data_IF_766006755758
#
_entry.id   IF_766006755758
#
_cell.length_a   1.000
_cell.length_b   1.000
_cell.length_c   1.000
_cell.angle_alpha   90.00
_cell.angle_beta   90.00
_cell.angle_gamma   90.00
#
_symmetry.space_group_name_H-M   'P 1'
#
loop_
_entity.id
_entity.type
_entity.pdbx_description
1 polymer ?
#
# COMPACT_ATOMS: atom_id res chain seq x y z
N UNK A 1 -4.33 -14.99 29.64
CA UNK A 1 -3.49 -13.81 29.19
C UNK A 1 -3.52 -12.82 28.00
N UNK A 2 -4.20 -14.03 26.89
CA UNK A 2 -4.43 -13.45 25.45
C UNK A 2 -6.02 -12.76 25.88
N UNK A 3 -6.60 -13.81 26.58
CA UNK A 3 -8.08 -13.29 26.64
C UNK A 3 -8.34 -12.12 27.39
N UNK A 4 -7.54 -11.62 28.23
CA UNK A 4 -7.79 -10.82 29.46
C UNK A 4 -6.93 -9.30 28.10
N UNK A 5 -6.17 -9.61 27.42
CA UNK A 5 -5.19 -8.31 26.86
C UNK A 5 -5.95 -8.26 25.42
N UNK A 6 -6.74 -8.65 24.70
CA UNK A 6 -7.59 -8.71 23.61
C UNK A 6 -8.96 -8.26 23.58
N UNK A 7 -9.20 -8.90 25.05
CA UNK A 7 -10.71 -9.14 25.65
C UNK A 7 -11.84 -9.63 24.54
N UNK A 8 -11.42 -10.81 24.28
CA UNK A 8 -11.87 -11.36 22.92
C UNK A 8 -13.33 -12.30 23.03
N UNK A 9 -14.10 -12.13 24.95
CA UNK A 9 -15.30 -12.03 25.12
C UNK A 9 -15.90 -10.97 24.74
N UNK A 10 -15.50 -10.06 25.30
CA UNK A 10 -16.61 -8.62 25.16
C UNK A 10 -16.73 -8.61 23.35
N UNK A 11 -15.54 -8.74 23.17
CA UNK A 11 -15.32 -8.62 21.38
C UNK A 11 -16.42 -9.58 20.44
N UNK A 12 -17.33 -10.33 20.98
CA UNK A 12 -17.52 -12.23 20.51
C UNK A 12 -17.02 -12.19 19.76
N UNK A 13 -15.69 -12.71 20.24
CA UNK A 13 -14.55 -13.59 19.09
C UNK A 13 -13.89 -14.49 19.77
N UNK A 14 -13.33 -15.81 19.27
CA UNK A 14 -12.00 -16.83 19.71
C UNK A 14 -11.18 -16.82 19.16
N UNK A 15 -10.08 -17.01 19.68
CA UNK A 15 -8.68 -17.52 19.33
C UNK A 15 -8.50 -18.16 17.75
N UNK A 16 -9.47 -19.08 17.51
CA UNK A 16 -9.73 -19.78 16.23
C UNK A 16 -10.52 -18.95 14.84
N UNK A 17 -10.99 -18.01 15.56
CA UNK A 17 -11.55 -16.90 14.35
C UNK A 17 -10.73 -15.93 13.98
N UNK A 18 -10.14 -15.07 15.23
CA UNK A 18 -8.97 -14.77 14.98
C UNK A 18 -7.74 -15.38 14.43
N UNK A 19 -7.64 -16.07 14.38
CA UNK A 19 -6.38 -16.70 13.46
C UNK A 19 -7.23 -16.87 11.75
N UNK A 20 -8.16 -17.40 11.74
CA UNK A 20 -8.77 -17.69 10.76
C UNK A 20 -9.00 -16.13 10.00
N UNK A 21 -9.65 -15.31 10.39
CA UNK A 21 -9.52 -13.60 10.17
C UNK A 21 -7.98 -13.37 9.68
N UNK A 22 -6.98 -13.77 10.85
CA UNK A 22 -5.56 -13.13 10.12
C UNK A 22 -5.30 -13.21 9.40
N UNK A 23 -5.30 -14.82 8.76
CA UNK A 23 -5.02 -15.35 7.65
C UNK A 23 -5.86 -15.21 6.36
N UNK A 24 -6.76 -14.70 6.48
CA UNK A 24 -7.70 -14.06 5.67
C UNK A 24 -7.62 -13.01 5.34
N UNK A 25 -6.80 -11.73 6.17
CA UNK A 25 -6.55 -10.62 5.87
C UNK A 25 -5.21 -10.57 5.14
N UNK A 26 -4.02 -11.72 5.55
CA UNK A 26 -2.92 -11.88 5.35
C UNK A 26 -2.76 -12.12 3.70
N UNK A 27 -4.17 -12.88 2.89
CA UNK A 27 -3.71 -13.61 1.91
C UNK A 27 -4.38 -12.42 1.03
N UNK A 28 -5.72 -11.73 1.50
CA UNK A 28 -6.24 -10.37 0.59
C UNK A 28 -5.23 -9.44 0.48
N UNK A 29 -4.31 -9.25 1.61
CA UNK A 29 -2.83 -8.05 1.07
C UNK A 29 -2.17 -8.68 1.21
N UNK A 30 -1.84 -10.23 0.35
CA UNK A 30 -0.16 -10.73 0.10
C UNK A 30 0.66 -10.02 -1.39
N UNK A 31 -0.68 -9.76 -2.10
CA UNK A 31 0.05 -8.88 -3.31
C UNK A 31 1.11 -7.58 -3.57
N UNK A 32 0.65 -7.04 -2.21
CA UNK A 32 1.24 -5.66 -1.96
C UNK A 32 3.12 -6.05 -1.52
N UNK A 33 3.46 -7.38 -1.28
CA UNK A 33 4.35 -7.60 -1.04
C UNK A 33 5.53 -7.39 -2.53
N UNK A 34 4.46 -7.83 -3.23
CA UNK A 34 5.50 -8.21 -4.86
C UNK A 34 5.27 -6.63 -5.43
N UNK A 35 3.74 -5.69 -5.34
CA UNK A 35 3.33 -4.64 -5.95
C UNK A 35 4.34 -3.71 -5.93
N UNK A 36 4.67 -3.28 -4.19
CA UNK A 36 5.44 -2.26 -3.70
C UNK A 36 6.92 -2.22 -4.50
N UNK A 37 7.21 -3.31 -4.17
CA UNK A 37 8.79 -3.44 -4.93
C UNK A 37 8.88 -3.86 -6.55
N UNK A 38 7.71 -3.67 -7.02
CA UNK A 38 7.83 -3.80 -8.51
C UNK A 38 7.46 -2.01 -8.96
N UNK A 39 7.27 -1.08 -8.45
CA UNK A 39 6.50 0.18 -8.46
C UNK A 39 8.06 1.34 -8.03
N UNK A 40 8.45 0.69 -6.65
CA UNK A 40 9.40 1.11 -5.89
C UNK A 40 10.95 1.51 -7.11
N UNK A 41 10.96 0.07 -7.15
CA UNK A 41 12.29 -0.50 -8.01
C UNK A 41 12.78 0.21 -9.05
N UNK A 42 11.39 0.83 -10.03
CA UNK A 42 11.53 2.01 -11.51
C UNK A 42 12.10 3.21 -10.79
N UNK A 43 12.22 3.59 -9.43
CA UNK A 43 13.15 4.72 -9.24
C UNK A 43 14.41 4.33 -9.34
N UNK A 44 15.16 3.09 -9.53
CA UNK A 44 16.55 3.03 -9.21
C UNK A 44 16.83 1.85 -7.66
N UNK A 45 15.48 1.91 -6.79
CA UNK A 45 15.80 1.74 -5.76
C UNK A 45 16.23 -0.23 -5.94
N UNK A 46 16.77 -0.85 -4.93
CA UNK A 46 17.00 -2.15 -4.83
C UNK A 46 15.79 -2.66 -4.80
N UNK A 47 15.16 -4.04 -5.38
CA UNK A 47 13.95 -4.80 -5.46
C UNK A 47 13.99 -5.50 -4.44
N UNK A 48 14.94 -6.37 -4.44
CA UNK A 48 14.83 -7.03 -2.98
C UNK A 48 15.04 -6.59 -1.73
N UNK A 49 15.52 -5.39 -1.37
CA UNK A 49 15.96 -4.35 -0.56
C UNK A 49 14.44 -3.69 0.11
N UNK A 50 13.65 -3.65 -1.32
CA UNK A 50 11.96 -2.67 -0.69
C UNK A 50 11.14 -3.72 -0.38
N UNK A 51 11.37 -5.02 -1.30
CA UNK A 51 10.52 -6.25 -0.60
C UNK A 51 10.90 -6.78 0.80
N UNK A 52 12.13 -6.79 1.27
CA UNK A 52 12.24 -6.70 2.66
C UNK A 52 11.87 -5.83 3.67
N UNK A 53 12.15 -4.57 3.32
CA UNK A 53 11.38 -3.08 3.83
C UNK A 53 9.70 -3.15 3.90
N UNK A 54 8.99 -3.52 2.79
CA UNK A 54 7.63 -3.88 2.80
C UNK A 54 6.92 -4.84 3.91
N UNK A 55 7.67 -5.85 3.60
CA UNK A 55 7.14 -6.79 4.83
C UNK A 55 7.27 -6.45 5.86
N UNK A 56 8.60 -5.74 6.29
CA UNK A 56 9.27 -5.65 7.83
C UNK A 56 8.65 -4.26 8.23
N UNK A 57 7.75 -3.20 7.17
CA UNK A 57 7.09 -2.28 7.73
C UNK A 57 5.40 -2.78 7.38
N UNK A 58 5.09 -3.41 6.84
CA UNK A 58 4.41 -4.12 7.78
C UNK A 58 3.57 -4.51 8.74
N UNK A 59 4.35 -5.54 8.90
CA UNK A 59 4.93 -6.27 10.19
C UNK A 59 4.54 -5.04 11.54
N UNK A 60 5.47 -4.16 11.36
CA UNK A 60 6.12 -3.06 12.35
C UNK A 60 4.59 -2.05 12.34
N UNK A 61 4.05 -1.84 11.66
CA UNK A 61 2.65 -0.81 11.60
C UNK A 61 1.12 -2.22 12.04
N UNK A 62 1.19 -3.15 11.68
CA UNK A 62 0.34 -4.35 11.94
C UNK A 62 0.28 -4.40 13.56
N UNK A 63 1.45 -4.69 14.06
CA UNK A 63 1.74 -4.97 15.07
C UNK A 63 1.36 -3.58 16.32
N UNK A 64 1.81 -1.98 15.61
CA UNK A 64 1.63 -1.38 16.32
C UNK A 64 -0.25 -1.29 16.45
N UNK A 65 -0.89 -1.37 15.32
CA UNK A 65 -2.48 -1.48 15.18
C UNK A 65 -2.89 -2.16 16.06
N UNK A 66 -2.51 -3.78 15.44
CA UNK A 66 -2.44 -5.34 17.00
C UNK A 66 -2.59 -4.58 18.53
N UNK A 67 -1.34 -4.04 18.54
CA UNK A 67 -1.27 -4.37 20.49
C UNK A 67 -1.91 -3.08 20.63
N UNK A 68 -1.20 -1.55 20.39
CA UNK A 68 -1.86 -0.20 20.72
C UNK A 68 -3.20 -0.05 20.69
N UNK A 69 -3.57 -0.27 19.49
CA UNK A 69 -5.37 0.32 18.84
C UNK A 69 -6.20 -1.19 19.37
N UNK A 70 -5.73 -2.45 19.66
CA UNK A 70 -6.04 -3.40 19.51
C UNK A 70 -7.72 -3.56 18.78
N UNK A 71 -6.78 -3.60 17.49
CA UNK A 71 -8.17 -3.26 16.02
C UNK A 71 -7.28 -4.46 15.33
N UNK A 72 -8.19 -5.24 14.55
CA UNK A 72 -7.99 -6.28 13.44
C UNK A 72 -7.82 -5.35 11.92
N UNK A 73 -6.48 -4.63 11.97
CA UNK A 73 -6.66 -3.80 10.76
C UNK A 73 -5.45 -4.11 10.57
N UNK A 74 -4.58 -4.21 8.85
CA UNK A 74 -3.56 -4.61 8.51
C UNK A 74 -3.00 -3.20 8.43
N UNK A 75 -1.59 -3.20 8.49
CA UNK A 75 -0.80 -1.74 7.70
C UNK A 75 -0.24 -1.91 6.70
N UNK A 76 0.18 -1.62 5.39
CA UNK A 76 0.63 -2.05 4.67
C UNK A 76 1.15 -0.98 3.89
N UNK A 77 2.15 -0.65 3.30
CA UNK A 77 2.73 0.79 1.88
C UNK A 77 1.29 0.68 1.34
N UNK A 78 0.81 2.30 1.03
CA UNK A 78 -0.11 2.40 0.61
C UNK A 78 -0.28 2.69 -0.74
N UNK A 79 -0.84 2.14 -1.75
CA UNK A 79 -1.04 2.41 -3.37
C UNK A 79 -1.10 3.42 -3.95
N UNK A 80 -1.76 4.32 -3.55
CA UNK A 80 -1.74 5.66 -3.79
C UNK A 80 -0.59 6.79 -3.72
N UNK A 81 -0.30 5.97 -1.91
CA UNK A 81 1.29 7.30 -1.73
C UNK A 81 2.63 6.20 -2.44
N UNK A 82 2.73 4.88 -3.08
CA UNK A 82 3.94 4.59 -3.64
C UNK A 82 3.74 5.48 -5.07
N UNK A 83 2.77 5.15 -5.97
CA UNK A 83 2.40 5.85 -7.01
C UNK A 83 2.77 7.79 -7.11
N UNK A 84 2.20 8.46 -6.21
CA UNK A 84 2.70 9.58 -5.63
C UNK A 84 4.25 9.57 -5.41
N UNK A 85 5.11 8.93 -4.72
CA UNK A 85 6.47 8.23 -4.75
C UNK A 85 7.33 8.31 -5.66
N UNK A 86 6.69 7.29 -6.52
CA UNK A 86 7.58 7.02 -7.88
C UNK A 86 7.45 8.04 -9.22
N UNK A 87 5.96 8.15 -9.11
CA UNK A 87 5.64 8.93 -10.25
C UNK A 87 5.63 10.51 -10.09
N UNK A 88 5.14 10.90 -9.10
CA UNK A 88 5.16 12.84 -8.78
C UNK A 88 6.61 12.75 -8.29
N UNK A 89 7.09 12.46 -7.34
CA UNK A 89 8.17 12.71 -6.00
C UNK A 89 9.64 12.73 -6.75
N UNK A 90 9.34 11.15 -7.36
CA UNK A 90 10.83 10.97 -8.18
C UNK A 90 10.97 11.04 -9.83
N UNK A 91 9.97 11.01 -10.19
CA UNK A 91 10.34 11.38 -11.90
C UNK A 91 9.57 12.81 -12.23
N UNK A 92 8.65 12.88 -11.42
CA UNK A 92 8.07 14.39 -12.24
C UNK A 92 8.79 15.71 -11.17
N UNK A 93 9.40 15.29 -10.04
CA UNK A 93 9.81 16.56 -9.52
C UNK A 93 11.34 15.92 -9.54
N UNK A 94 12.05 14.89 -9.81
CA UNK A 94 13.59 15.11 -10.48
C UNK A 94 14.19 14.70 -8.84
N UNK A 95 13.31 14.15 -7.58
CA UNK A 95 13.99 14.22 -6.33
C UNK A 95 14.49 12.54 -6.83
N UNK A 96 16.01 12.61 -5.88
CA UNK A 96 16.22 10.92 -5.79
C UNK A 96 15.63 10.35 -4.77
N UNK A 97 15.06 9.07 -5.23
CA UNK A 97 14.71 8.15 -4.45
C UNK A 97 15.37 8.25 -2.91
N UNK A 98 15.66 8.49 -2.39
CA UNK A 98 16.69 8.68 -0.32
C UNK A 98 16.45 9.90 -0.55
N UNK A 99 15.73 10.50 -1.10
CA UNK A 99 15.11 12.62 -0.88
C UNK A 99 13.27 11.60 -0.78
N UNK A 100 12.90 10.97 -1.27
CA UNK A 100 11.42 10.97 -1.19
C UNK A 100 11.69 9.65 -0.68
N UNK A 101 12.39 8.72 0.03
CA UNK A 101 12.46 8.82 1.21
C UNK A 101 12.12 9.54 2.60
N UNK A 102 13.28 10.37 2.59
CA UNK A 102 13.21 11.88 3.74
C UNK A 102 11.88 11.93 3.99
N UNK A 103 11.25 12.57 2.55
CA UNK A 103 9.90 13.33 2.69
C UNK A 103 8.69 12.00 3.16
N UNK A 104 8.82 11.00 3.05
CA UNK A 104 8.30 9.90 3.61
C UNK A 104 8.31 9.95 4.99
N UNK A 105 9.31 10.23 5.45
CA UNK A 105 10.03 10.09 7.11
C UNK A 105 9.00 11.29 7.62
N UNK A 106 9.22 12.77 7.10
CA UNK A 106 8.99 13.76 7.72
C UNK A 106 7.54 14.18 7.14
N UNK A 107 6.46 13.25 6.48
CA UNK A 107 5.07 13.56 6.55
C UNK A 107 4.95 12.40 7.97
N UNK A 108 5.60 11.21 8.11
CA UNK A 108 4.88 10.44 9.40
C UNK A 108 5.53 11.16 10.49
N UNK A 109 6.11 12.26 10.66
CA UNK A 109 6.41 13.17 11.75
C UNK A 109 5.56 14.35 11.83
N UNK A 110 5.24 14.84 10.43
CA UNK A 110 4.13 15.83 10.80
C UNK A 110 2.93 15.32 11.02
N UNK A 111 2.54 14.06 10.55
CA UNK A 111 1.55 13.67 11.05
C UNK A 111 1.40 13.12 12.03
N UNK A 112 2.58 12.90 12.91
CA UNK A 112 2.24 12.30 14.39
C UNK A 112 1.89 13.00 14.86
N UNK A 113 2.59 14.64 14.62
CA UNK A 113 2.27 15.70 15.63
C UNK A 113 0.67 16.21 15.42
N UNK A 114 0.66 16.25 14.05
CA UNK A 114 -0.92 16.92 13.52
C UNK A 114 -2.05 15.77 14.52
N UNK A 115 -1.75 14.19 14.66
CA UNK A 115 -2.63 13.08 15.18
C UNK A 115 -2.09 13.75 16.80
N UNK A 116 -1.26 14.37 17.27
CA UNK A 116 -1.10 13.93 18.53
C UNK A 116 -2.04 15.19 19.28
N UNK A 117 -1.99 15.96 17.92
CA UNK A 117 -3.16 17.63 18.48
C UNK A 117 -4.34 16.98 18.12
N UNK A 118 -5.21 17.79 18.25
CA UNK A 118 -6.83 17.98 17.77
C UNK A 118 -7.41 18.06 16.66
N UNK A 119 -6.02 18.36 15.83
CA UNK A 119 -6.20 18.94 14.36
C UNK A 119 -7.05 18.00 13.59
N UNK A 120 -6.16 16.64 13.75
CA UNK A 120 -7.04 15.48 13.13
C UNK A 120 -8.42 15.36 12.86
N UNK A 121 -8.70 15.01 14.12
CA UNK A 121 -10.25 14.85 14.47
C UNK A 121 -11.44 16.30 14.01
N UNK A 122 -10.32 17.51 13.97
CA UNK A 122 -11.22 18.52 13.80
C UNK A 122 -11.36 18.27 11.95
N UNK A 123 -10.21 18.03 11.33
CA UNK A 123 -10.56 17.57 9.74
C UNK A 123 -11.21 16.69 9.69
N UNK A 124 -11.61 15.28 10.14
CA UNK A 124 -12.16 14.43 10.61
C UNK A 124 -13.63 14.89 9.95
N UNK A 125 -13.93 15.55 11.20
CA UNK A 125 -15.16 16.29 12.06
C UNK A 125 -16.15 16.82 11.08
N UNK A 126 -14.87 17.92 10.07
CA UNK A 126 -15.37 19.33 8.87
C UNK A 126 -15.57 17.42 7.73
N UNK A 127 -15.22 16.97 7.74
CA UNK A 127 -15.78 16.52 6.00
C UNK A 127 -16.86 16.09 6.42
N UNK A 128 -18.12 16.29 5.43
CA UNK A 128 -19.03 16.07 4.90
C UNK A 128 -19.30 14.35 4.57
N UNK A 129 -20.25 13.81 4.94
CA UNK A 129 -20.41 11.88 4.96
C UNK A 129 -20.51 11.72 3.27
N UNK A 130 -21.41 12.54 2.69
CA UNK A 130 -20.74 12.98 0.99
C UNK A 130 -19.28 12.35 0.66
N UNK A 131 -18.58 13.47 1.01
CA UNK A 131 -17.19 13.43 0.94
C UNK A 131 -16.35 11.85 1.04
N UNK A 132 -17.00 11.31 2.59
CA UNK A 132 -16.52 10.09 3.18
C UNK A 132 -17.02 8.79 2.26
N UNK A 133 -17.72 9.33 1.88
CA UNK A 133 -18.64 8.07 0.80
C UNK A 133 -17.66 8.51 -0.77
N UNK A 134 -17.74 9.38 -1.20
CA UNK A 134 -16.63 9.61 -2.39
C UNK A 134 -15.19 9.31 -2.20
N UNK A 135 -14.91 9.30 -0.93
CA UNK A 135 -13.20 9.02 -0.88
C UNK A 135 -12.97 7.48 -0.95
N UNK A 136 -13.98 6.47 -0.11
CA UNK A 136 -13.59 5.50 -0.43
C UNK A 136 -14.45 4.81 -1.83
N UNK A 137 -14.98 5.43 -2.33
CA UNK A 137 -15.26 4.61 -3.75
C UNK A 137 -14.22 5.33 -5.21
N UNK A 138 -14.09 6.30 -4.60
CA UNK A 138 -12.37 6.99 -5.30
C UNK A 138 -11.20 5.87 -5.33
N UNK A 139 -10.70 5.67 -4.20
CA UNK A 139 -9.67 4.37 -3.98
C UNK A 139 -10.44 3.24 -4.38
N UNK A 140 -11.52 3.13 -4.25
CA UNK A 140 -12.03 1.70 -4.69
C UNK A 140 -11.43 1.39 -6.64
N UNK A 141 -12.24 2.53 -7.35
CA UNK A 141 -12.25 3.21 -8.67
C UNK A 141 -10.87 2.80 -9.22
N UNK A 142 -9.84 3.52 -8.51
CA UNK A 142 -8.36 3.97 -8.58
C UNK A 142 -7.70 2.29 -8.48
N UNK A 143 -7.91 1.76 -7.56
CA UNK A 143 -7.36 0.55 -7.52
C UNK A 143 -7.64 -0.89 -8.59
N UNK A 144 -8.85 -0.51 -9.16
CA UNK A 144 -10.04 -1.37 -9.88
C UNK A 144 -8.95 -0.79 -11.74
N UNK A 145 -8.84 0.40 -11.81
CA UNK A 145 -8.17 0.74 -12.67
C UNK A 145 -6.49 0.38 -12.82
N UNK A 146 -5.96 0.47 -11.71
CA UNK A 146 -4.36 0.22 -11.62
C UNK A 146 -4.50 -1.30 -11.74
N UNK A 147 -5.57 -2.17 -11.40
CA UNK A 147 -5.37 -3.86 -11.11
C UNK A 147 -5.72 -4.10 -13.26
N UNK A 148 -7.12 -3.00 -13.99
CA UNK A 148 -7.16 -3.65 -15.66
C UNK A 148 -6.03 -3.10 -16.16
N UNK A 149 -5.21 -2.07 -16.00
CA UNK A 149 -3.58 -1.79 -16.29
C UNK A 149 -2.67 -2.65 -16.25
N UNK A 150 -2.30 -2.94 -15.39
CA UNK A 150 -1.43 -4.04 -14.93
C UNK A 150 -1.80 -5.36 -15.43
N UNK A 151 -3.19 -6.23 -15.75
CA UNK A 151 -3.12 -6.97 -16.42
C UNK A 151 -3.20 -6.57 -18.05
N UNK A 152 -2.69 -5.21 -18.50
CA UNK A 152 -2.72 -5.25 -19.72
C UNK A 152 -3.95 -5.44 -20.47
N UNK A 153 -5.54 -4.85 -19.89
CA UNK A 153 -6.65 -4.54 -20.62
C UNK A 153 -6.60 -3.34 -21.02
N UNK A 154 -6.09 -2.35 -20.34
CA UNK A 154 -5.51 -0.68 -21.09
C UNK A 154 -4.24 -0.60 -21.70
N UNK A 155 -4.55 -0.01 -23.45
CA UNK A 155 -3.38 0.35 -24.02
C UNK A 155 -3.37 2.03 -23.88
N UNK A 156 -2.40 2.60 -23.91
CA UNK A 156 -2.27 3.70 -24.35
C UNK A 156 -1.59 4.61 -25.16
N UNK A 157 -1.96 4.74 -26.14
CA UNK A 157 -1.62 5.05 -27.29
C UNK A 157 -1.09 6.48 -27.41
N UNK A 158 -0.17 6.53 -27.93
CA UNK A 158 0.85 8.24 -27.78
C UNK A 158 0.71 8.50 -29.29
N UNK A 159 0.33 9.44 -29.76
CA UNK A 159 0.97 10.07 -31.06
C UNK A 159 2.07 10.63 -30.91
N UNK A 160 3.28 10.20 -32.36
CA UNK A 160 4.38 10.48 -32.20
C UNK A 160 4.85 12.07 -32.10
N UNK A 161 3.71 12.74 -32.01
CA UNK A 161 3.85 14.77 -31.86
C UNK A 161 3.75 15.34 -31.11
N UNK A 162 2.58 13.97 -30.17
CA UNK A 162 2.89 14.15 -28.37
C UNK A 162 3.82 13.79 -27.65
N UNK A 163 4.98 13.07 -28.15
CA UNK A 163 5.56 12.92 -26.67
C UNK A 163 7.23 13.72 -27.21
N UNK A 164 6.93 14.36 -25.81
CA UNK A 164 7.89 15.64 -25.21
C UNK A 164 9.10 15.08 -24.98
N UNK A 165 8.94 13.68 -23.80
CA UNK A 165 10.30 13.49 -23.74
C UNK A 165 10.58 11.96 -23.65
N UNK A 166 11.54 11.47 -24.21
CA UNK A 166 11.43 9.79 -24.09
C UNK A 166 12.78 9.35 -22.74
N UNK A 167 12.75 8.84 -21.78
CA UNK A 167 13.97 8.36 -20.63
C UNK A 167 14.21 10.25 -20.27
N UNK A 168 13.73 11.01 -19.46
CA UNK A 168 13.95 12.06 -19.78
C UNK A 168 14.62 12.86 -20.48
N UNK A 169 14.49 12.83 -21.80
CA UNK A 169 15.64 13.51 -22.37
C UNK A 169 14.46 13.82 -24.11
N UNK A 170 14.51 15.45 -24.69
CA UNK A 170 13.56 15.39 -25.42
C UNK A 170 13.73 15.01 -26.77
N UNK A 171 12.39 14.35 -26.91
CA UNK A 171 12.21 13.51 -28.01
C UNK A 171 11.86 14.28 -29.17
N UNK A 172 13.20 14.08 -30.32
CA UNK A 172 13.29 15.20 -31.85
C UNK A 172 12.59 13.85 -33.01
N UNK A 173 11.83 13.18 -32.53
CA UNK A 173 11.41 12.08 -33.56
C UNK A 173 12.49 10.69 -34.46
N UNK A 174 13.09 10.48 -33.75
CA UNK A 174 14.53 9.86 -33.68
C UNK A 174 14.17 8.64 -33.13
N UNK A 175 14.80 7.50 -33.93
CA UNK A 175 14.46 6.17 -33.21
C UNK A 175 15.63 5.71 -32.17
N UNK A 176 14.76 5.78 -31.40
CA UNK A 176 15.32 5.16 -29.61
C UNK A 176 16.16 3.84 -30.07
N UNK A 177 17.53 3.74 -29.90
CA UNK A 177 18.07 2.11 -30.23
C UNK A 177 17.95 1.26 -28.69
N UNK A 178 17.60 2.41 -27.57
CA UNK A 178 17.74 2.13 -26.13
C UNK A 178 16.23 1.34 -25.79
N UNK A 179 16.54 0.84 -24.55
CA UNK A 179 15.40 0.68 -24.10
C UNK A 179 14.47 1.99 -23.34
N UNK A 180 13.44 1.93 -23.64
CA UNK A 180 12.33 3.06 -23.32
C UNK A 180 11.84 2.57 -21.78
N UNK A 181 12.05 3.24 -20.78
CA UNK A 181 11.60 3.57 -19.48
C UNK A 181 10.69 4.69 -18.95
N UNK A 182 10.83 5.57 -19.39
CA UNK A 182 10.17 6.65 -20.00
C UNK A 182 9.31 7.03 -21.07
N UNK A 183 8.06 7.95 -21.04
CA UNK A 183 7.50 8.16 -21.99
C UNK A 183 6.62 9.52 -21.78
N UNK A 184 6.88 10.56 -22.22
CA UNK A 184 6.42 11.85 -21.27
C UNK A 184 5.44 12.66 -22.05
N UNK A 185 4.29 12.23 -22.16
CA UNK A 185 3.73 13.15 -23.58
C UNK A 185 2.85 14.60 -22.88
N UNK A 186 2.38 15.36 -23.90
CA UNK A 186 1.36 16.42 -23.90
C UNK A 186 0.30 15.98 -23.95
N UNK A 187 -0.70 16.32 -24.42
CA UNK A 187 -1.93 16.84 -24.74
C UNK A 187 -1.36 14.93 -26.17
N UNK A 188 -2.57 14.55 -26.00
CA UNK A 188 -2.57 13.76 -27.16
C UNK A 188 -2.69 12.29 -26.53
N UNK A 189 -2.77 11.50 -25.53
CA UNK A 189 -2.81 10.15 -25.27
C UNK A 189 -4.02 9.30 -25.55
N UNK A 190 -4.29 8.49 -26.44
CA UNK A 190 -5.52 8.05 -26.41
C UNK A 190 -5.86 7.08 -25.73
N UNK A 191 -6.79 6.51 -25.10
CA UNK A 191 -7.17 5.42 -24.07
C UNK A 191 -7.70 4.41 -25.06
N UNK A 192 -7.09 3.10 -25.33
CA UNK A 192 -7.70 2.30 -25.88
C UNK A 192 -7.44 0.77 -25.24
N UNK A 193 -8.48 -0.06 -25.91
CA UNK A 193 -8.52 -1.19 -24.98
C UNK A 193 -8.01 -2.11 -25.94
N UNK A 194 -7.00 -3.23 -25.20
CA UNK A 194 -6.14 -4.36 -25.55
C UNK A 194 -6.95 -5.20 -26.16
N UNK A 195 -5.78 -5.71 -27.38
CA UNK A 195 -6.56 -6.87 -28.09
C UNK A 195 -6.36 -8.47 -27.17
N UNK A 196 -7.58 -8.62 -27.18
CA UNK A 196 -7.56 -10.05 -26.17
C UNK A 196 -6.86 -11.22 -26.74
N UNK A 197 -5.61 -10.58 -27.68
CA UNK A 197 -4.85 -11.92 -28.09
C UNK A 197 -3.55 -12.01 -27.54
N UNK A 198 -3.04 -11.79 -26.65
CA UNK A 198 -1.91 -12.00 -26.03
C UNK A 198 -2.33 -12.73 -24.83
N UNK A 199 -1.55 -13.70 -24.41
CA UNK A 199 -1.08 -14.68 -23.45
C UNK A 199 -1.39 -14.50 -22.00
N UNK A 200 -0.79 -12.65 -21.59
CA UNK A 200 -1.31 -12.05 -20.50
C UNK A 200 -2.40 -11.20 -20.32
N UNK A 201 -3.30 -10.75 -21.48
CA UNK A 201 -4.78 -10.63 -21.33
C UNK A 201 -5.30 -11.65 -21.49
N UNK A 202 -5.07 -12.74 -21.61
CA UNK A 202 -6.58 -13.64 -21.41
C UNK A 202 -6.39 -14.44 -19.99
N UNK A 203 -4.80 -14.70 -19.53
CA UNK A 203 -4.41 -14.97 -18.33
C UNK A 203 -5.48 -14.12 -17.00
N UNK A 204 -4.81 -12.78 -17.41
CA UNK A 204 -6.14 -11.57 -16.29
C UNK A 204 -7.14 -11.65 -17.02
N UNK A 205 -7.81 -12.12 -18.05
CA UNK A 205 -9.75 -12.27 -17.92
C UNK A 205 -9.90 -13.56 -17.21
N UNK A 206 -9.43 -14.90 -17.29
CA UNK A 206 -9.38 -16.03 -16.78
C UNK A 206 -9.27 -15.66 -15.46
N UNK A 207 -8.19 -15.08 -14.50
CA UNK A 207 -7.99 -14.63 -13.27
C UNK A 207 -9.42 -13.95 -12.36
N UNK A 208 -9.62 -13.00 -13.32
CA UNK A 208 -10.65 -11.81 -12.88
C UNK A 208 -12.08 -13.12 -12.81
N UNK A 209 -12.48 -13.84 -13.87
CA UNK A 209 -13.64 -14.81 -13.96
C UNK A 209 -13.51 -15.26 -12.35
N UNK A 210 -12.21 -16.06 -12.30
CA UNK A 210 -12.22 -16.92 -11.49
C UNK A 210 -12.55 -16.23 -10.03
N UNK A 211 -11.98 -15.37 -9.91
CA UNK A 211 -11.96 -14.24 -8.61
C UNK A 211 -13.64 -13.97 -8.62
N UNK A 212 -14.28 -13.45 -9.83
CA UNK A 212 -15.82 -12.96 -9.54
C UNK A 212 -16.70 -14.30 -9.01
N UNK A 213 -16.37 -15.39 -9.57
CA UNK A 213 -17.12 -16.99 -9.61
C UNK A 213 -16.64 -17.36 -8.05
N UNK A 214 -15.91 -16.93 -7.36
CA UNK A 214 -15.56 -17.35 -6.06
C UNK A 214 -16.07 -16.72 -5.05
N UNK A 215 -16.32 -15.24 -5.27
CA UNK A 215 -16.35 -14.28 -4.57
C UNK A 215 -17.92 -14.37 -4.99
N UNK A 216 -18.97 -15.04 -5.67
CA UNK A 216 -20.30 -14.97 -5.91
C UNK A 216 -20.29 -15.76 -5.00
N UNK A 217 -19.87 -16.95 -5.18
CA UNK A 217 -20.02 -18.42 -4.82
C UNK A 217 -19.95 -18.22 -2.76
N UNK A 218 -19.20 -17.50 -2.31
CA UNK A 218 -19.19 -16.88 -0.68
C UNK A 218 -17.99 -17.48 -0.50
N UNK A 219 -16.52 -18.29 -1.56
CA UNK A 219 -15.98 -19.05 -0.88
C UNK A 219 -14.58 -18.25 -0.09
N UNK A 220 -14.78 -18.86 1.03
CA UNK A 220 -13.81 -17.91 2.46
C UNK A 220 -12.07 -18.72 1.24
N UNK A 221 -11.92 -16.88 1.64
CA UNK A 221 -10.40 -17.07 0.79
C UNK A 221 -10.31 -17.18 -1.18
N UNK A 222 -11.35 -16.53 -1.51
CA UNK A 222 -11.80 -16.49 -2.88
C UNK A 222 -10.53 -15.73 -3.58
N UNK A 223 -9.88 -14.54 -2.98
CA UNK A 223 -8.53 -14.14 -3.24
C UNK A 223 -7.51 -15.06 -3.15
N UNK A 224 -7.36 -15.83 -2.21
CA UNK A 224 -6.21 -16.20 -2.60
C UNK A 224 -6.16 -17.90 -3.39
N UNK A 225 -7.54 -18.34 -3.67
CA UNK A 225 -7.49 -19.47 -4.56
C UNK A 225 -7.73 -18.91 -6.25
N UNK A 226 -8.22 -17.46 -6.26
CA UNK A 226 -7.82 -16.85 -7.55
C UNK A 226 -6.60 -16.63 -8.11
N UNK A 227 -5.88 -16.32 -7.47
CA UNK A 227 -4.08 -15.97 -7.27
C UNK A 227 -3.65 -17.41 -7.75
N UNK A 228 -4.06 -18.30 -6.74
CA UNK A 228 -3.36 -19.81 -6.99
C UNK A 228 -3.68 -20.53 -8.06
N UNK A 229 -4.88 -20.30 -8.84
CA UNK A 229 -5.12 -21.19 -9.75
C UNK A 229 -4.96 -20.52 -10.80
N UNK A 230 -5.02 -18.53 -10.85
CA UNK A 230 -4.51 -17.94 -12.25
C UNK A 230 -2.68 -18.33 -12.19
N UNK A 231 -2.11 -18.43 -11.23
CA UNK A 231 -0.37 -18.41 -11.18
C UNK A 231 -0.49 -20.00 -11.76
N UNK A 232 -1.34 -21.40 -11.23
CA UNK A 232 -1.13 -22.54 -12.07
C UNK A 232 -1.68 -22.21 -13.64
N UNK A 233 -2.76 -21.84 -14.34
CA UNK A 233 -2.82 -21.72 -15.46
C UNK A 233 -1.72 -20.84 -16.21
N UNK A 234 -1.28 -19.69 -15.74
CA UNK A 234 -0.04 -18.87 -16.23
C UNK A 234 1.15 -19.59 -16.71
N UNK A 235 1.27 -20.60 -15.98
CA UNK A 235 2.61 -21.70 -15.88
C UNK A 235 2.38 -22.37 -17.76
N UNK A 236 1.53 -23.03 -18.22
CA UNK A 236 1.66 -23.85 -19.53
C UNK A 236 0.74 -22.32 -20.04
N UNK A 237 0.74 -20.90 -20.10
CA UNK A 237 1.04 -19.83 -20.95
C UNK A 237 1.78 -19.67 -21.29
N UNK A 238 3.16 -19.50 -20.44
CA UNK A 238 4.57 -19.48 -21.07
C UNK A 238 4.09 -17.42 -19.93
N UNK A 239 3.25 -17.13 -19.81
CA UNK A 239 3.39 -16.15 -18.84
C UNK A 239 4.25 -15.91 -17.65
N UNK A 240 3.71 -17.01 -16.77
CA UNK A 240 4.75 -17.04 -15.62
C UNK A 240 6.08 -17.66 -15.84
N UNK A 241 6.92 -17.07 -15.30
CA UNK A 241 8.28 -17.43 -15.28
C UNK A 241 8.86 -18.17 -14.19
N UNK A 242 9.24 -19.28 -14.41
CA UNK A 242 9.32 -20.62 -13.38
C UNK A 242 10.79 -20.55 -12.76
N UNK A 243 11.74 -19.86 -13.44
CA UNK A 243 13.36 -19.64 -13.03
C UNK A 243 13.15 -19.38 -11.83
N UNK A 244 12.81 -20.33 -10.22
CA UNK A 244 13.03 -19.72 -8.72
C UNK A 244 14.76 -19.54 -8.94
N UNK A 245 15.38 -18.56 -8.88
CA UNK A 245 16.47 -18.14 -8.15
C UNK A 245 16.77 -18.88 -6.81
N UNK A 246 16.82 -20.02 -6.07
CA UNK A 246 17.17 -20.91 -5.31
C UNK A 246 18.27 -20.12 -4.17
N UNK A 247 18.36 -19.58 -2.94
CA UNK A 247 19.45 -19.98 -1.41
C UNK A 247 19.86 -17.89 -1.69
N UNK A 248 20.57 -18.15 -2.79
CA UNK A 248 21.52 -17.06 -2.73
C UNK A 248 20.61 -15.77 -2.64
N UNK A 249 19.83 -15.47 -2.73
CA UNK A 249 18.73 -14.62 -2.20
C UNK A 249 18.42 -14.07 -1.27
N UNK A 250 18.87 -14.76 0.00
CA UNK A 250 18.82 -14.18 1.19
C UNK A 250 20.29 -13.17 1.66
N UNK A 251 21.35 -13.54 1.43
CA UNK A 251 22.19 -12.47 1.63
C UNK A 251 22.07 -11.37 0.75
N UNK A 252 21.74 -11.18 -0.61
CA UNK A 252 21.97 -10.29 -1.17
C UNK A 252 20.10 -9.23 -1.03
N UNK A 253 19.61 -10.03 -0.35
CA UNK A 253 18.32 -9.49 0.09
C UNK A 253 18.76 -8.58 1.22
N UNK A 254 19.36 -9.11 2.27
CA UNK A 254 19.84 -8.11 3.55
C UNK A 254 20.33 -7.43 3.29
N UNK A 255 21.89 -7.56 2.34
CA UNK A 255 22.27 -6.49 1.72
C UNK A 255 21.91 -5.05 1.06
N UNK A 256 20.99 -5.67 0.30
CA UNK A 256 20.35 -4.57 -0.65
C UNK A 256 19.25 -3.76 0.54
N UNK A 257 18.74 -4.19 1.57
CA UNK A 257 17.79 -3.95 2.41
C UNK A 257 18.94 -3.34 3.65
N UNK A 258 19.61 -3.34 3.99
CA UNK A 258 21.00 -2.70 4.56
C UNK A 258 21.42 -1.07 3.66
N UNK A 259 21.45 -1.55 2.08
CA UNK A 259 21.67 -0.08 1.58
C UNK A 259 20.68 1.15 1.25
N UNK A 260 19.41 0.45 1.60
CA UNK A 260 18.06 1.32 1.59
C UNK A 260 17.75 1.79 3.08
N UNK A 261 18.11 0.75 4.09
CA UNK A 261 18.05 1.43 5.75
C UNK A 261 18.36 2.46 6.00
N UNK A 262 17.51 3.44 6.16
CA UNK A 262 17.92 5.17 7.32
C UNK A 262 18.36 5.72 6.23
N UNK A 263 18.31 5.25 4.66
CA UNK A 263 18.79 6.31 3.96
C UNK A 263 17.76 7.23 4.00
N UNK A 264 16.52 7.58 4.50
CA UNK A 264 15.43 8.82 4.49
C UNK A 264 16.78 9.82 5.48
N UNK A 265 17.44 9.34 6.61
CA UNK A 265 17.55 10.26 7.62
C UNK A 265 19.46 10.39 7.37
N UNK A 266 19.67 10.08 6.01
CA UNK A 266 21.17 10.08 5.76
C UNK A 266 21.32 11.57 5.13
N UNK A 267 22.90 12.08 4.63
CA UNK A 267 23.14 12.96 3.96
C UNK A 267 22.70 12.89 2.60
N UNK A 268 22.29 11.92 1.75
CA UNK A 268 21.83 11.78 0.56
C UNK A 268 20.13 12.08 1.00
N UNK A 269 19.34 12.17 1.81
CA UNK A 269 17.76 11.82 2.00
C UNK A 269 18.03 13.26 2.66
N UNK A 270 17.26 13.49 4.01
CA UNK A 270 16.76 14.75 4.56
C UNK A 270 18.20 15.84 4.28
N UNK A 271 19.41 15.64 4.70
CA UNK A 271 20.60 16.33 4.65
C UNK A 271 20.42 16.83 3.16
N UNK A 272 20.00 16.42 2.01
CA UNK A 272 20.57 17.18 1.16
C UNK A 272 18.80 18.22 0.25
N UNK A 273 18.00 17.90 0.73
CA UNK A 273 16.77 18.40 0.66
C UNK A 273 16.87 19.98 1.02
N UNK A 274 17.39 20.15 2.14
CA UNK A 274 17.68 21.72 2.89
C UNK A 274 18.55 22.50 2.33
N UNK A 275 19.75 22.10 1.19
CA UNK A 275 20.38 22.73 0.65
C UNK A 275 20.01 24.13 -0.10
N UNK A 276 18.81 24.01 -1.19
CA UNK A 276 18.75 25.14 -1.91
C UNK A 276 17.16 25.53 -1.02
N UNK A 277 16.90 26.87 -1.20
CA UNK A 277 16.20 27.90 -0.95
C UNK A 277 14.26 27.12 -1.34
N UNK A 278 14.73 27.17 -2.89
CA UNK A 278 13.57 26.20 -3.98
C UNK A 278 13.43 25.02 -3.62
N UNK A 279 14.36 24.21 -2.97
CA UNK A 279 13.99 22.95 -2.80
C UNK A 279 12.94 22.59 -1.83
N UNK A 280 13.61 23.30 -0.92
CA UNK A 280 12.77 23.23 0.90
C UNK A 280 11.10 24.03 0.65
N UNK A 281 10.75 25.00 -0.34
CA UNK A 281 9.82 25.38 -0.55
C UNK A 281 8.75 24.05 -1.11
N UNK A 282 9.62 23.46 -2.07
CA UNK A 282 8.69 22.39 -3.05
C UNK A 282 9.06 21.08 -2.09
N UNK A 283 9.43 20.83 -1.35
CA UNK A 283 10.02 19.52 -0.01
C UNK A 283 8.76 20.08 0.73
N UNK A 284 8.79 21.03 1.34
CA UNK A 284 7.52 21.28 2.44
C UNK A 284 5.68 21.34 1.84
N UNK A 285 5.74 21.67 0.14
CA UNK A 285 4.14 21.87 -0.52
C UNK A 285 4.40 20.24 -0.63
N UNK A 286 5.65 19.34 -1.03
CA UNK A 286 4.92 17.41 -1.09
C UNK A 286 4.83 17.27 -0.43
N UNK A 287 5.77 17.30 1.49
CA UNK A 287 5.25 16.69 2.35
C UNK A 287 3.73 17.15 3.13
N UNK A 288 3.20 18.14 2.68
CA UNK A 288 2.15 19.06 3.18
C UNK A 288 0.39 17.66 2.24
N UNK A 289 1.24 18.19 0.79
CA UNK A 289 0.61 17.31 -0.18
C UNK A 289 0.39 16.00 0.26
N UNK A 290 1.30 15.02 0.41
CA UNK A 290 1.57 13.86 1.07
C UNK A 290 0.91 13.40 2.22
N UNK A 291 1.05 14.15 3.06
CA UNK A 291 0.62 13.99 4.74
C UNK A 291 -0.84 14.22 4.18
N UNK A 292 -1.42 14.88 3.67
CA UNK A 292 -3.09 15.85 3.95
C UNK A 292 -3.66 14.66 3.03
N UNK A 293 -3.14 13.71 1.97
CA UNK A 293 -3.11 12.10 1.08
C UNK A 293 -3.46 11.06 1.88
N UNK A 294 -2.18 10.97 2.60
CA UNK A 294 -2.45 9.76 3.50
C UNK A 294 -3.06 9.91 4.54
N UNK A 295 -3.41 11.32 4.80
CA UNK A 295 -4.47 11.34 6.11
C UNK A 295 -6.29 10.92 5.72
N UNK A 296 -6.26 11.53 4.34
CA UNK A 296 -7.63 10.84 3.59
C UNK A 296 -7.61 9.37 3.38
N UNK A 297 -6.57 8.91 3.25
CA UNK A 297 -6.42 7.66 2.60
C UNK A 297 -6.81 6.64 3.95
N UNK A 298 -6.12 7.45 4.82
CA UNK A 298 -6.11 6.20 6.29
C UNK A 298 -7.56 6.66 6.50
N UNK A 299 -8.23 7.77 7.13
CA UNK A 299 -9.64 8.03 7.35
C UNK A 299 -10.54 7.78 6.16
N UNK A 300 -10.48 7.74 5.09
CA UNK A 300 -11.31 6.91 4.03
C UNK A 300 -11.57 5.06 4.46
N UNK A 301 -10.46 4.63 4.60
CA UNK A 301 -10.16 3.35 4.52
C UNK A 301 -10.79 3.09 5.78
N UNK A 302 -10.43 3.55 7.16
CA UNK A 302 -10.80 3.04 8.66
C UNK A 302 -12.71 3.49 8.63
N UNK A 303 -12.85 4.52 7.84
CA UNK A 303 -14.47 4.83 8.05
C UNK A 303 -14.80 3.94 6.98
N UNK A 304 -14.67 3.43 5.93
CA UNK A 304 -15.25 2.82 4.80
C UNK A 304 -15.43 1.23 5.31
N UNK A 305 -14.03 0.84 6.05
CA UNK A 305 -14.05 -0.78 6.19
C UNK A 305 -14.77 -0.65 7.98
N UNK A 306 -14.64 0.34 8.68
CA UNK A 306 -15.87 0.68 9.57
C UNK A 306 -17.23 0.15 9.38
N UNK A 307 -18.26 1.16 8.71
CA UNK A 307 -19.20 0.96 8.01
C UNK A 307 -19.70 -0.29 7.25
N UNK A 308 -18.76 -0.66 6.58
CA UNK A 308 -19.11 -1.96 5.80
C UNK A 308 -18.71 -3.30 6.95
N UNK A 309 -18.03 -3.43 8.18
CA UNK A 309 -18.03 -4.46 8.62
C UNK A 309 -18.19 -4.62 9.81
N UNK A 310 -19.40 -2.99 10.22
CA UNK A 310 -19.65 -3.14 11.52
C UNK A 310 -18.65 -2.73 13.02
N UNK A 311 -17.66 -3.07 12.44
CA UNK A 311 -16.77 -3.09 13.78
C UNK A 311 -16.82 -1.82 14.36
N UNK A 312 -16.97 -0.88 14.32
CA UNK A 312 -16.85 0.28 15.39
C UNK A 312 -18.56 0.29 15.73
N UNK A 313 -18.61 -0.15 17.17
CA UNK A 313 -19.99 0.48 17.65
C UNK A 313 -20.99 2.03 17.05
N UNK A 314 -22.34 2.09 17.49
CA UNK A 314 -22.61 3.16 16.93
C UNK A 314 -22.15 4.39 18.80
N UNK A 315 -21.54 3.88 19.43
CA UNK A 315 -20.81 4.35 20.86
C UNK A 315 -19.44 4.75 20.38
N UNK A 316 -18.73 4.29 19.44
CA UNK A 316 -17.84 4.56 19.59
C UNK A 316 -17.41 5.20 18.40
N UNK A 317 -18.05 5.32 17.54
CA UNK A 317 -18.67 6.37 16.33
C UNK A 317 -19.01 8.09 17.20
N UNK A 318 -19.89 7.97 18.33
CA UNK A 318 -20.31 8.83 18.42
C UNK A 318 -19.25 9.51 19.76
N UNK A 319 -18.52 8.61 20.18
CA UNK A 319 -17.12 8.81 20.98
C UNK A 319 -16.70 9.60 20.21
N UNK A 320 -15.54 9.23 18.93
CA UNK A 320 -14.79 9.77 18.01
C UNK A 320 -15.34 11.32 17.48
N UNK A 321 -16.51 11.41 17.26
CA UNK A 321 -17.47 12.27 16.86
C UNK A 321 -17.72 13.51 17.94
N UNK A 322 -17.96 13.49 18.92
CA UNK A 322 -18.48 14.23 20.03
C UNK A 322 -17.49 14.15 21.66
N UNK A 323 -16.54 12.86 21.24
CA UNK A 323 -15.94 12.78 22.84
C UNK A 323 -15.17 14.21 22.49
N UNK A 324 -14.86 14.39 23.83
CA UNK A 324 -13.74 15.41 24.30
C UNK A 324 -12.25 14.47 25.00
N UNK A 325 -11.76 13.81 23.87
CA UNK A 325 -10.22 13.18 24.34
C UNK A 325 -10.07 12.61 23.27
N UNK A 326 -8.75 11.63 23.29
CA UNK A 326 -8.43 10.59 22.04
C UNK A 326 -8.23 9.56 22.88
N UNK A 327 -9.62 9.23 22.96
CA UNK A 327 -9.96 7.55 23.78
C UNK A 327 -10.87 6.79 22.80
N UNK A 328 -11.29 7.33 21.53
CA UNK A 328 -11.74 6.22 20.72
C UNK A 328 -11.06 5.24 20.24
N UNK A 329 -11.23 4.14 19.75
CA UNK A 329 -10.65 2.90 19.34
C UNK A 329 -10.24 3.35 17.74
N UNK A 330 -10.94 3.92 17.04
CA UNK A 330 -10.96 4.83 16.09
C UNK A 330 -9.35 5.92 16.00
N UNK A 331 -9.37 6.63 17.03
CA UNK A 331 -8.02 7.44 17.13
C UNK A 331 -6.84 6.66 17.72
N UNK A 332 -7.21 5.74 18.08
CA UNK A 332 -5.65 4.55 18.35
C UNK A 332 -5.32 4.47 17.03
N UNK A 333 -6.32 3.66 16.35
CA UNK A 333 -5.93 3.25 15.05
C UNK A 333 -5.32 4.05 13.87
N UNK A 334 -5.69 5.55 13.94
CA UNK A 334 -5.29 6.43 13.16
C UNK A 334 -4.26 7.08 13.87
N UNK A 335 -3.80 6.63 15.09
CA UNK A 335 -2.44 7.13 15.59
C UNK A 335 -1.37 6.13 15.07
N UNK A 336 -1.85 5.07 14.92
CA UNK A 336 -1.15 3.67 14.87
C UNK A 336 -0.54 3.66 13.19
N UNK A 337 -1.31 4.14 12.58
CA UNK A 337 -1.17 4.55 10.84
C UNK A 337 0.33 5.43 10.76
N UNK A 338 -0.18 6.47 11.55
CA UNK A 338 1.10 7.59 11.65
C UNK A 338 2.16 7.02 12.12
N UNK A 339 2.26 6.42 13.19
CA UNK A 339 3.74 6.01 13.52
C UNK A 339 4.27 4.93 12.60
N UNK A 340 3.27 4.22 11.86
CA UNK A 340 3.84 3.08 10.73
C UNK A 340 4.60 3.72 9.77
N UNK A 341 3.69 5.13 9.61
CA UNK A 341 4.54 5.90 8.41
C UNK A 341 5.71 6.35 8.91
N UNK A 342 5.66 6.90 10.39
CA UNK A 342 7.04 7.27 10.11
C UNK A 342 8.02 6.60 9.76
N UNK A 343 8.08 5.48 10.79
CA UNK A 343 8.77 3.93 10.73
C UNK A 343 9.40 3.45 9.24
N UNK A 344 7.71 3.68 7.74
CA UNK A 344 8.26 2.89 6.79
C UNK A 344 9.27 3.76 6.21
N UNK A 345 9.51 4.92 6.35
CA UNK A 345 10.49 6.15 6.21
C UNK A 345 12.08 5.81 6.08
N UNK A 346 11.93 5.20 7.45
CA UNK A 346 13.31 4.90 8.02
C UNK A 346 14.01 3.65 7.37
N UNK A 347 12.54 2.17 7.49
CA UNK A 347 12.90 1.28 6.73
C UNK A 347 13.48 1.01 5.39
N UNK A 348 12.58 2.13 4.87
CA UNK A 348 13.12 2.33 3.43
C UNK A 348 12.12 1.94 2.31
N UNK A 349 10.79 2.12 2.62
CA UNK A 349 9.57 1.91 1.58
C UNK A 349 8.91 3.44 1.87
N UNK A 350 7.86 3.19 0.44
CA UNK A 350 6.60 4.50 1.23
C UNK A 350 5.72 4.70 1.80
N UNK A 351 4.87 5.75 2.55
CA UNK A 351 4.20 5.78 3.37
C UNK A 351 3.40 4.27 3.40
N UNK A 352 2.85 4.62 4.96
CA UNK A 352 1.27 3.07 4.88
C UNK A 352 0.49 3.94 4.93
N UNK A 353 -0.69 3.00 5.19
CA UNK A 353 -1.94 3.07 5.36
C UNK A 353 -2.57 1.57 5.93
N UNK A 354 -3.46 2.04 6.64
CA UNK A 354 -4.22 0.76 6.92
C UNK A 354 -5.11 0.47 5.69
N UNK A 355 -4.95 -1.17 5.11
CA UNK A 355 -5.06 -1.45 3.79
C UNK A 355 -7.12 -2.08 3.87
N UNK A 356 -7.56 -1.79 2.97
CA UNK A 356 -8.89 -1.77 2.85
C UNK A 356 -9.80 -3.37 2.55
N UNK A 357 -8.40 -4.11 2.45
CA UNK A 357 -8.78 -5.73 2.23
C UNK A 357 -8.58 -6.61 3.53
N UNK A 358 -7.90 -5.47 4.62
CA UNK A 358 -8.28 -6.36 6.11
C UNK A 358 -9.92 -6.18 6.49
N UNK A 359 -10.96 -5.49 5.87
CA UNK A 359 -12.22 -5.92 6.03
C UNK A 359 -12.93 -7.52 5.95
N UNK A 360 -11.72 -8.12 4.58
CA UNK A 360 -12.24 -9.22 4.43
C UNK A 360 -11.88 -10.47 5.80
N UNK A 361 -11.14 -10.15 6.26
CA UNK A 361 -10.72 -10.93 7.84
C UNK A 361 -12.00 -10.26 8.93
N UNK A 362 -12.28 -8.84 8.85
CA UNK A 362 -13.01 -8.29 9.68
C UNK A 362 -14.15 -9.06 9.48
N UNK A 363 -15.05 -8.98 8.70
CA UNK A 363 -16.25 -10.23 8.16
C UNK A 363 -16.01 -11.46 8.16
N UNK A 364 -15.02 -12.29 7.85
CA UNK A 364 -14.31 -13.42 8.45
C UNK A 364 -14.70 -13.98 9.93
N UNK A 365 -14.94 -12.65 10.75
CA UNK A 365 -14.83 -12.79 12.31
C UNK A 365 -13.94 -11.90 13.30
N UNK A 366 -12.92 -11.85 12.78
CA UNK A 366 -11.35 -10.76 13.70
C UNK A 366 -12.28 -9.56 14.01
N UNK A 367 -12.13 -9.20 15.39
CA UNK A 367 -12.50 -7.93 16.35
C UNK A 367 -11.49 -7.32 17.11
N UNK A 368 -10.47 -8.00 16.80
CA UNK A 368 -9.45 -8.12 17.69
C UNK A 368 -8.03 -7.81 17.03
N UNK A 369 -6.86 -7.23 18.02
CA UNK A 369 -5.76 -6.78 17.29
C UNK A 369 -5.03 -8.57 17.56
N UNK A 370 -5.70 -9.18 18.28
CA UNK A 370 -4.59 -10.49 17.63
C UNK A 370 -4.59 -11.27 16.64
N UNK A 371 -6.07 -10.52 15.67
CA UNK A 371 -5.93 -10.61 13.85
C UNK A 371 -4.81 -10.06 13.31
N UNK A 372 -4.41 -8.91 13.98
CA UNK A 372 -3.51 -8.26 13.42
C UNK A 372 -2.07 -9.05 13.49
N UNK A 373 -2.20 -9.33 14.98
CA UNK A 373 -0.50 -10.47 15.19
C UNK A 373 -0.05 -11.15 14.75
N UNK A 374 -1.25 -11.74 14.08
CA UNK A 374 -0.78 -12.93 13.04
C UNK A 374 0.09 -12.44 11.81
N UNK A 375 0.31 -11.25 11.76
CA UNK A 375 0.84 -11.08 10.55
C UNK A 375 2.71 -11.33 10.64
N UNK A 376 3.21 -11.12 10.77
CA UNK A 376 4.55 -11.61 11.79
C UNK A 376 4.80 -12.71 11.90
N UNK A 377 3.85 -13.47 12.14
CA UNK A 377 3.96 -15.13 12.12
C UNK A 377 3.96 -15.86 10.70
N UNK A 378 3.12 -15.28 10.12
CA UNK A 378 2.89 -15.68 8.62
C UNK A 378 3.93 -15.10 7.66
N UNK A 379 4.42 -13.92 7.60
CA UNK A 379 5.35 -12.97 7.00
C UNK A 379 6.47 -14.14 7.79
N UNK A 380 6.81 -14.76 8.45
CA UNK A 380 8.39 -15.45 8.89
C UNK A 380 7.77 -16.39 8.31
N UNK A 381 6.93 -17.05 8.23
CA UNK A 381 6.69 -18.38 7.63
C UNK A 381 7.35 -18.10 6.18
N UNK A 382 6.47 -17.51 5.31
CA UNK A 382 7.10 -16.85 3.64
C UNK A 382 8.32 -16.00 3.53
N UNK A 383 8.99 -15.63 4.67
CA UNK A 383 10.17 -15.60 4.66
C UNK A 383 11.06 -16.73 4.17
N UNK A 384 10.49 -17.63 4.96
CA UNK A 384 11.06 -19.20 4.80
C UNK A 384 10.58 -19.93 3.13
N UNK A 385 9.42 -19.59 2.64
CA UNK A 385 9.25 -19.94 1.56
C UNK A 385 9.04 -19.24 -0.25
N UNK A 386 9.83 -17.78 0.38
CA UNK A 386 10.81 -17.27 -1.26
C UNK A 386 11.74 -17.75 -1.53
N UNK A 387 12.27 -18.94 -0.72
CA UNK A 387 13.36 -19.89 -1.49
C UNK A 387 12.62 -21.22 -2.24
N UNK A 388 11.10 -20.65 -2.59
CA UNK A 388 10.38 -21.57 -3.40
C UNK A 388 9.86 -20.64 -4.52
#
# INVERSE_FOLDING_TARGET
MLEHYFKLSENNTNVRTELLAGLTTFVAMAYIIFLNPAVLSMTGMPSQGVFLATILTTIVGTLITGLFANLPYALAPSLGMQAMFTYTIVFGLGFTWQQALGMVFLVGLVDVIITLTKVRAMIVKGIPDQLKHGIAAGIGLFIAYIGLNNAGFLNFNIGAKSILSVNDAPYHGQVVHHAIQSITSGSGTTPGIALFNSPTVLLGLIGLVVLILLVITNVPGAFIISVIVTTIIGIPMGVTNTHIQGLAAFHTTFKDFASIFGQALGSKGLGSMFTTPKHILVVVLTVFSMGLSGLFDAIGTFIGTGMSTGIFSAADQKEFYEGKGFKSKMDRGLVSDTFATMFAGILGTSNTTTFIEASAGIKAGGRTGLTAGLWPLVSHFRWYLHPL
#
